data_IF_960229304309
#
_entry.id   IF_960229304309
#
_cell.length_a   1.000
_cell.length_b   1.000
_cell.length_c   1.000
_cell.angle_alpha   90.00
_cell.angle_beta   90.00
_cell.angle_gamma   90.00
#
_symmetry.space_group_name_H-M   'P 1'
#
loop_
_entity.id
_entity.type
_entity.pdbx_description
1 polymer ?
#
# COMPACT_ATOMS: atom_id res chain seq x y z
N UNK A 1 -5.71 -14.39 -12.01
CA UNK A 1 -6.83 -13.98 -11.73
C UNK A 1 -6.26 -12.19 -12.36
N UNK A 2 -7.59 -11.90 -12.90
CA UNK A 2 -7.58 -10.15 -13.10
C UNK A 2 -8.35 -9.82 -11.81
N UNK A 3 -7.32 -8.34 -11.18
CA UNK A 3 -8.37 -7.82 -10.28
C UNK A 3 -7.92 -5.88 -10.29
N UNK A 4 -8.57 -5.06 -9.78
CA UNK A 4 -8.04 -3.90 -9.57
C UNK A 4 -7.01 -3.71 -8.66
N UNK A 5 -6.04 -3.34 -9.24
CA UNK A 5 -4.87 -3.36 -8.00
C UNK A 5 -4.76 -1.59 -7.77
N UNK A 6 -5.43 -0.47 -8.16
CA UNK A 6 -4.56 0.52 -7.78
C UNK A 6 -5.62 1.22 -8.32
N UNK A 7 -6.03 2.42 -8.36
CA UNK A 7 -7.14 3.73 -8.63
C UNK A 7 -5.88 5.31 -8.07
N UNK A 8 -6.10 6.19 -9.05
CA UNK A 8 -5.87 7.53 -8.78
C UNK A 8 -7.17 8.57 -9.02
N UNK A 9 -7.96 8.52 -7.88
CA UNK A 9 -9.48 9.08 -8.17
C UNK A 9 -9.26 10.47 -7.82
N UNK A 10 -8.08 11.40 -7.12
CA UNK A 10 -7.86 13.07 -7.37
C UNK A 10 -6.21 12.70 -7.61
N UNK A 11 -6.68 13.28 -9.02
CA UNK A 11 -4.99 13.46 -9.14
C UNK A 11 -4.08 14.87 -9.24
N UNK A 12 -3.41 15.39 -8.91
CA UNK A 12 -2.53 16.29 -8.58
C UNK A 12 -2.69 17.53 -9.69
N UNK A 13 -3.16 18.84 -8.89
CA UNK A 13 -3.56 20.15 -9.91
C UNK A 13 -4.90 20.00 -10.73
N UNK A 14 -5.13 20.92 -11.60
CA UNK A 14 -6.42 21.27 -12.42
C UNK A 14 -6.40 20.53 -13.24
N UNK A 15 -6.26 19.30 -13.62
CA UNK A 15 -6.25 18.35 -14.80
C UNK A 15 -7.00 17.59 -14.63
N UNK A 16 -8.26 17.79 -15.16
CA UNK A 16 -9.88 16.51 -14.56
C UNK A 16 -9.05 15.90 -15.99
N UNK A 17 -8.83 14.47 -15.88
CA UNK A 17 -8.44 13.98 -16.81
C UNK A 17 -6.91 12.82 -16.34
N UNK A 18 -6.30 13.40 -15.58
CA UNK A 18 -5.23 12.48 -14.75
C UNK A 18 -5.89 11.21 -14.09
N UNK A 19 -7.15 11.09 -13.97
CA UNK A 19 -7.73 9.94 -13.32
C UNK A 19 -7.33 8.11 -13.95
N UNK A 20 -7.16 7.12 -13.19
CA UNK A 20 -6.54 6.08 -13.90
C UNK A 20 -7.04 4.64 -12.82
N UNK A 21 -7.38 3.78 -13.56
CA UNK A 21 -7.24 2.73 -12.84
C UNK A 21 -6.68 1.54 -13.29
N UNK A 22 -5.88 0.84 -12.43
CA UNK A 22 -4.73 -0.12 -12.90
C UNK A 22 -5.45 -1.43 -12.79
N UNK A 23 -4.89 -2.50 -13.75
CA UNK A 23 -6.06 -4.12 -13.65
C UNK A 23 -4.47 -4.67 -13.58
N UNK A 24 -4.26 -5.45 -12.60
CA UNK A 24 -3.01 -6.68 -12.71
C UNK A 24 -4.02 -7.75 -12.99
N UNK A 25 -2.82 -9.21 -13.65
CA UNK A 25 -2.84 -10.36 -13.59
C UNK A 25 -2.16 -10.76 -13.23
N UNK A 26 -2.47 -11.52 -11.84
CA UNK A 26 -1.98 -12.23 -11.10
C UNK A 26 -1.95 -13.95 -11.81
N UNK A 27 -2.85 -14.27 -12.57
CA UNK A 27 -2.49 -15.52 -12.98
C UNK A 27 -1.25 -15.67 -13.87
N UNK A 28 -1.40 -17.54 -14.12
CA UNK A 28 -0.01 -17.68 -15.18
C UNK A 28 -0.40 -17.72 -16.60
N UNK A 29 -1.20 -17.30 -16.95
CA UNK A 29 -2.03 -17.64 -18.80
C UNK A 29 -2.51 -15.52 -18.65
N UNK A 30 -2.48 -15.76 -19.89
CA UNK A 30 -2.58 -14.30 -20.67
C UNK A 30 -4.36 -14.69 -20.64
N UNK A 31 -4.71 -13.20 -20.28
CA UNK A 31 -6.33 -12.98 -20.12
C UNK A 31 -6.33 -11.92 -21.09
N UNK A 32 -7.06 -12.31 -22.01
CA UNK A 32 -8.39 -11.62 -22.96
C UNK A 32 -9.52 -10.70 -21.95
N UNK A 33 -9.43 -9.09 -22.63
CA UNK A 33 -10.49 -8.57 -22.05
C UNK A 33 -11.37 -7.91 -22.74
N UNK A 34 -11.62 -8.65 -24.24
CA UNK A 34 -12.57 -8.49 -24.66
C UNK A 34 -14.23 -8.77 -23.77
N UNK A 35 -14.64 -7.85 -23.55
CA UNK A 35 -16.15 -7.88 -23.52
C UNK A 35 -16.21 -7.91 -21.73
N UNK A 36 -15.02 -7.58 -21.45
CA UNK A 36 -15.02 -7.37 -19.96
C UNK A 36 -15.79 -5.96 -19.33
N UNK A 37 -15.81 -5.45 -18.61
CA UNK A 37 -16.30 -3.83 -18.28
C UNK A 37 -16.06 -3.36 -16.85
N UNK A 38 -15.44 -2.25 -16.97
CA UNK A 38 -15.94 -1.71 -15.28
C UNK A 38 -16.84 -0.68 -15.51
N UNK A 39 -17.07 -0.92 -14.41
CA UNK A 39 -18.64 0.20 -13.61
C UNK A 39 -18.24 1.25 -12.26
N UNK A 40 -18.69 2.24 -12.84
CA UNK A 40 -18.33 2.98 -11.65
C UNK A 40 -20.10 2.73 -10.73
N UNK A 41 -20.47 3.27 -9.95
CA UNK A 41 -21.60 3.56 -8.73
C UNK A 41 -22.65 3.65 -9.51
N UNK A 42 -22.75 4.97 -9.79
CA UNK A 42 -23.79 5.40 -10.87
C UNK A 42 -23.90 4.45 -11.74
N UNK A 43 -23.25 3.34 -12.52
CA UNK A 43 -23.76 2.45 -13.53
C UNK A 43 -23.17 2.54 -14.97
N UNK A 44 -22.17 3.64 -15.10
CA UNK A 44 -21.68 4.00 -16.08
C UNK A 44 -20.66 2.91 -15.97
N UNK A 45 -20.47 2.70 -17.25
CA UNK A 45 -19.74 1.16 -17.94
C UNK A 45 -18.33 2.17 -19.08
N UNK A 46 -17.35 1.62 -19.42
CA UNK A 46 -15.95 1.25 -19.84
C UNK A 46 -15.51 -0.40 -20.40
N UNK A 47 -16.28 -0.31 -21.47
CA UNK A 47 -15.65 -1.52 -22.35
C UNK A 47 -13.92 -1.65 -22.06
N UNK A 48 -13.93 -3.11 -22.39
CA UNK A 48 -12.18 -3.32 -21.92
C UNK A 48 -12.39 -3.97 -23.02
N UNK A 49 -10.54 -3.80 -23.74
CA UNK A 49 -10.05 -4.61 -24.57
C UNK A 49 -8.73 -4.71 -25.18
N UNK A 50 -7.92 -5.76 -25.38
CA UNK A 50 -6.68 -6.10 -25.57
C UNK A 50 -6.71 -7.36 -24.59
N UNK A 51 -5.41 -7.10 -24.25
CA UNK A 51 -5.02 -8.90 -23.63
C UNK A 51 -4.13 -8.20 -22.35
N UNK A 52 -4.06 -8.91 -20.99
CA UNK A 52 -2.92 -8.56 -20.09
C UNK A 52 -2.55 -9.63 -20.16
N UNK A 53 -1.10 -10.04 -20.07
CA UNK A 53 -0.48 -10.94 -19.85
C UNK A 53 -0.24 -11.58 -18.62
N UNK A 54 0.26 -12.78 -17.75
CA UNK A 54 1.01 -13.16 -16.62
C UNK A 54 1.83 -12.46 -15.82
N UNK A 55 1.32 -12.16 -14.15
CA UNK A 55 2.23 -11.41 -13.79
C UNK A 55 2.39 -9.76 -14.60
N UNK A 56 1.51 -9.47 -14.95
CA UNK A 56 1.61 -7.86 -15.54
C UNK A 56 0.21 -7.12 -15.63
N UNK A 57 0.35 -5.78 -15.33
CA UNK A 57 -0.24 -4.59 -15.25
C UNK A 57 -0.94 -3.56 -17.06
N UNK A 58 -1.94 -3.51 -16.90
CA UNK A 58 -2.33 -2.32 -17.91
C UNK A 58 -2.63 -0.95 -17.15
N UNK A 59 -2.89 0.14 -17.65
CA UNK A 59 -3.54 1.39 -16.94
C UNK A 59 -3.86 1.84 -18.21
N UNK A 60 -5.71 1.92 -17.36
CA UNK A 60 -6.70 2.49 -17.91
C UNK A 60 -6.82 4.30 -17.72
N UNK A 61 -6.73 4.99 -18.57
CA UNK A 61 -6.94 7.11 -18.66
C UNK A 61 -8.29 6.67 -18.89
N UNK A 62 -9.07 7.85 -17.59
CA UNK A 62 -10.56 8.03 -17.85
C UNK A 62 -10.59 9.15 -18.69
N UNK A 63 -9.60 9.67 -19.00
CA UNK A 63 -9.76 11.23 -20.07
C UNK A 63 -10.80 11.35 -20.99
N UNK A 64 -11.01 9.78 -21.79
CA UNK A 64 -12.02 10.01 -23.18
C UNK A 64 -12.99 8.59 -22.13
N UNK A 65 -13.41 8.14 -21.22
CA UNK A 65 -14.34 7.55 -20.96
C UNK A 65 -15.17 7.91 -20.18
N UNK A 66 -16.63 7.22 -20.12
CA UNK A 66 -17.74 7.68 -19.44
C UNK A 66 -17.71 7.90 -18.10
N UNK A 67 -16.56 6.74 -17.54
CA UNK A 67 -16.46 6.47 -16.26
C UNK A 67 -15.44 7.66 -15.05
N UNK A 68 -16.08 8.89 -14.26
CA UNK A 68 -15.42 9.60 -13.70
C UNK A 68 -15.18 9.09 -12.07
N UNK A 69 -13.92 9.70 -11.60
CA UNK A 69 -13.77 8.63 -9.85
C UNK A 69 -14.02 10.00 -9.65
N UNK A 70 -14.97 9.38 -8.49
CA UNK A 70 -15.37 11.53 -7.84
C UNK A 70 -14.68 10.77 -6.28
N UNK A 71 -13.63 12.37 -6.16
CA UNK A 71 -13.22 12.51 -5.15
C UNK A 71 -13.14 12.89 -3.39
N UNK A 72 -14.67 12.40 -3.29
CA UNK A 72 -15.03 12.07 -2.24
C UNK A 72 -15.26 10.64 -1.89
N UNK A 73 -16.35 9.84 -2.68
CA UNK A 73 -16.40 8.74 -2.43
C UNK A 73 -17.01 7.63 -4.17
N UNK A 74 -16.36 6.68 -4.18
CA UNK A 74 -16.83 5.93 -5.21
C UNK A 74 -16.51 4.22 -5.04
N UNK A 75 -17.22 3.18 -6.20
CA UNK A 75 -16.81 1.98 -6.18
C UNK A 75 -16.45 1.91 -7.55
N UNK A 76 -15.86 1.15 -7.68
CA UNK A 76 -15.36 0.45 -8.67
C UNK A 76 -15.54 -0.72 -8.42
N UNK A 77 -16.01 -1.47 -9.80
CA UNK A 77 -16.61 -2.79 -9.95
C UNK A 77 -16.25 -3.34 -11.28
N UNK A 78 -15.51 -4.77 -11.60
CA UNK A 78 -14.76 -5.28 -12.49
C UNK A 78 -15.33 -6.56 -12.65
N UNK A 79 -16.51 -6.75 -14.36
CA UNK A 79 -16.90 -7.75 -14.48
C UNK A 79 -15.98 -8.32 -15.92
N UNK A 80 -16.54 -9.64 -15.95
CA UNK A 80 -16.20 -10.82 -17.19
C UNK A 80 -17.00 -10.60 -18.02
N UNK A 81 -16.91 -10.93 -19.36
CA UNK A 81 -17.75 -10.95 -20.19
C UNK A 81 -19.11 -11.75 -20.04
N UNK A 82 -19.03 -12.62 -18.97
CA UNK A 82 -20.19 -12.93 -18.73
C UNK A 82 -21.34 -12.64 -17.86
N UNK A 83 -20.68 -11.01 -17.34
CA UNK A 83 -21.31 -10.40 -16.22
C UNK A 83 -21.26 -10.77 -15.00
N UNK A 84 -20.35 -11.63 -14.79
CA UNK A 84 -20.23 -11.77 -13.45
C UNK A 84 -18.99 -10.75 -12.77
N UNK A 85 -19.18 -10.64 -11.88
CA UNK A 85 -18.35 -9.91 -10.84
C UNK A 85 -17.23 -10.60 -10.24
N UNK A 86 -15.70 -9.51 -10.95
CA UNK A 86 -14.74 -10.30 -10.21
C UNK A 86 -13.94 -9.76 -9.49
N UNK A 87 -13.86 -8.37 -9.13
CA UNK A 87 -13.63 -7.57 -8.34
C UNK A 87 -14.14 -6.09 -7.57
N UNK A 88 -14.25 -5.46 -6.80
CA UNK A 88 -14.58 -3.98 -6.53
C UNK A 88 -12.96 -3.25 -5.26
N UNK A 89 -13.24 -1.82 -5.69
CA UNK A 89 -12.45 -1.11 -4.87
C UNK A 89 -13.49 -0.24 -4.93
N UNK A 90 -13.42 -0.08 -3.39
CA UNK A 90 -14.20 1.18 -2.76
C UNK A 90 -13.43 2.23 -1.80
N UNK A 91 -13.86 3.48 -2.32
CA UNK A 91 -12.27 4.44 -1.51
C UNK A 91 -13.51 5.59 -1.20
N UNK A 92 -12.71 6.43 0.03
CA UNK A 92 -13.73 7.68 0.93
C UNK A 92 -12.63 8.77 1.07
N UNK A 93 -12.85 10.03 0.56
CA UNK A 93 -12.52 11.17 0.72
C UNK A 93 -10.44 10.91 0.42
N UNK A 94 -10.47 10.55 -0.82
CA UNK A 94 -9.32 10.63 -1.24
C UNK A 94 -8.21 12.12 -1.45
N UNK A 95 -7.46 12.65 -0.25
CA UNK A 95 -6.27 13.07 -0.76
C UNK A 95 -5.94 13.59 -2.10
N UNK A 96 -5.09 14.51 -2.23
CA UNK A 96 -4.73 15.12 -3.78
C UNK A 96 -3.48 14.00 -3.94
N UNK A 97 -3.46 13.59 -5.26
CA UNK A 97 -2.18 12.55 -5.58
C UNK A 97 -2.32 10.81 -4.49
N UNK A 98 -3.51 10.57 -4.09
CA UNK A 98 -3.39 9.82 -3.53
C UNK A 98 -3.65 8.34 -4.19
N UNK A 99 -3.13 7.24 -4.39
CA UNK A 99 -3.01 5.89 -5.08
C UNK A 99 -4.05 4.94 -4.05
N UNK A 100 -5.31 5.03 -4.32
CA UNK A 100 -5.96 3.68 -3.34
C UNK A 100 -5.38 2.56 -4.17
N UNK A 101 -5.10 1.60 -3.08
CA UNK A 101 -5.08 0.19 -3.02
C UNK A 101 -5.70 -0.74 -2.47
N UNK A 102 -6.12 -1.72 -2.38
CA UNK A 102 -6.68 -2.81 -1.39
C UNK A 102 -5.78 -3.15 -0.61
N UNK A 103 -6.52 -3.02 0.19
CA UNK A 103 -5.62 -3.74 2.20
C UNK A 103 -5.12 -4.88 1.95
N UNK A 104 -5.60 -5.82 1.42
CA UNK A 104 -4.93 -7.58 0.94
C UNK A 104 -3.54 -6.91 0.49
N UNK A 105 -3.56 -5.91 -0.97
CA UNK A 105 -2.46 -6.06 -1.66
C UNK A 105 -1.37 -4.73 -1.24
N UNK A 106 -2.11 -4.06 -0.03
CA UNK A 106 -0.80 -2.97 0.84
C UNK A 106 -0.12 -4.14 1.57
N UNK A 107 -1.04 -4.80 2.08
CA UNK A 107 -0.64 -5.78 3.38
C UNK A 107 0.40 -6.83 2.68
N UNK A 108 0.30 -7.69 1.16
CA UNK A 108 1.19 -8.41 0.36
C UNK A 108 2.34 -7.71 0.32
N UNK A 109 2.50 -6.97 -0.58
CA UNK A 109 3.57 -5.46 -0.59
C UNK A 109 4.01 -5.10 1.09
N UNK A 110 3.56 -4.55 1.76
CA UNK A 110 4.35 -4.71 3.03
C UNK A 110 4.90 -6.06 3.78
N UNK A 111 4.16 -7.16 3.94
CA UNK A 111 5.28 -8.08 4.15
C UNK A 111 6.06 -8.39 3.07
N UNK A 112 6.20 -8.41 1.95
CA UNK A 112 7.19 -8.40 1.00
C UNK A 112 8.16 -8.10 1.32
N UNK A 113 8.19 -6.41 1.54
CA UNK A 113 9.41 -5.36 1.99
C UNK A 113 9.81 -6.12 3.49
N UNK A 114 9.27 -6.18 4.56
CA UNK A 114 9.45 -5.78 6.04
C UNK A 114 9.99 -7.63 6.14
N UNK A 115 9.49 -8.71 5.76
CA UNK A 115 9.21 -9.83 5.48
C UNK A 115 10.73 -10.32 6.10
N UNK A 116 12.19 -9.63 5.61
CA UNK A 116 13.79 -10.39 5.21
C UNK A 116 14.49 -9.59 5.86
N UNK A 117 14.68 -8.63 6.90
CA UNK A 117 15.28 -8.55 8.03
C UNK A 117 14.51 -8.36 9.47
N UNK A 118 13.78 -7.78 9.23
CA UNK A 118 12.59 -6.82 10.84
C UNK A 118 12.44 -8.11 11.40
N UNK A 119 11.85 -8.99 10.54
CA UNK A 119 11.28 -10.16 11.77
C UNK A 119 12.30 -10.64 12.29
N UNK A 120 13.29 -10.74 11.76
CA UNK A 120 14.40 -11.82 12.66
C UNK A 120 14.81 -10.50 13.37
N UNK A 121 15.02 -9.08 13.52
CA UNK A 121 15.28 -8.34 14.05
C UNK A 121 14.64 -8.35 15.54
N UNK A 122 13.04 -8.18 15.48
CA UNK A 122 11.67 -8.35 16.02
C UNK A 122 11.78 -9.67 17.15
N UNK A 123 12.15 -10.56 16.82
CA UNK A 123 12.47 -12.09 17.40
C UNK A 123 13.35 -11.50 18.36
N UNK A 124 14.82 -11.01 17.85
CA UNK A 124 15.73 -10.86 18.37
C UNK A 124 15.58 -9.83 19.51
N UNK A 125 14.55 -9.09 19.86
CA UNK A 125 14.38 -7.97 20.54
C UNK A 125 13.27 -8.63 21.54
N UNK A 126 12.61 -9.32 21.19
CA UNK A 126 11.30 -10.11 21.87
C UNK A 126 12.27 -11.52 22.47
N UNK A 127 13.22 -11.72 22.43
CA UNK A 127 14.08 -12.53 23.12
C UNK A 127 15.01 -11.82 24.12
N UNK A 128 15.24 -10.69 23.79
CA UNK A 128 16.06 -9.91 24.68
C UNK A 128 15.03 -9.43 25.89
N UNK A 129 14.08 -8.93 26.48
CA UNK A 129 13.25 -9.08 27.28
C UNK A 129 12.62 -10.06 28.17
N UNK A 130 13.48 -11.30 28.29
CA UNK A 130 13.53 -11.61 29.91
C UNK A 130 14.56 -12.02 30.85
N UNK A 131 15.49 -11.03 30.74
CA UNK A 131 16.20 -11.10 32.05
C UNK A 131 15.79 -9.53 32.87
N UNK A 132 15.12 -10.45 34.00
CA UNK A 132 14.62 -9.10 34.48
C UNK A 132 15.85 -8.55 35.12
N UNK A 133 16.49 -7.49 34.90
CA UNK A 133 17.90 -7.19 35.66
C UNK A 133 16.51 -6.62 36.79
N UNK A 134 17.20 -7.14 37.77
CA UNK A 134 16.97 -6.86 39.54
C UNK A 134 17.13 -5.25 39.25
N UNK A 135 16.12 -4.64 40.31
CA UNK A 135 16.58 -3.09 40.00
C UNK A 135 18.27 -2.26 41.22
N UNK A 136 18.81 -3.45 41.62
CA UNK A 136 19.75 -3.13 42.18
C UNK A 136 20.77 -3.29 40.21
N UNK A 137 20.65 -4.01 39.86
CA UNK A 137 21.62 -4.15 38.00
C UNK A 137 20.75 -2.56 37.65
N UNK A 138 20.38 -2.00 37.48
CA UNK A 138 19.98 -1.12 37.01
C UNK A 138 20.24 0.01 37.76
N UNK A 139 20.27 0.57 39.22
CA UNK A 139 21.15 0.75 39.60
C UNK A 139 22.62 0.81 39.74
N UNK A 140 23.24 -0.01 39.81
CA UNK A 140 24.65 -0.18 39.32
C UNK A 140 25.22 0.30 37.85
N UNK A 141 24.53 0.01 36.43
CA UNK A 141 24.74 0.47 35.56
C UNK A 141 24.51 2.10 35.61
N UNK A 142 23.10 2.52 35.93
CA UNK A 142 23.12 3.77 36.33
C UNK A 142 24.50 4.80 37.19
N UNK A 143 25.00 4.18 38.37
CA UNK A 143 26.27 4.89 38.73
C UNK A 143 26.87 4.45 38.03
N UNK A 144 27.51 4.18 37.16
CA UNK A 144 28.82 3.72 36.21
C UNK A 144 28.56 4.93 35.41
N UNK A 145 27.09 5.07 34.50
CA UNK A 145 27.45 5.82 33.49
C UNK A 145 27.47 7.30 34.38
N UNK A 146 26.58 7.96 35.56
CA UNK A 146 26.66 8.71 35.88
C UNK A 146 28.21 9.73 35.92
N UNK A 147 29.31 8.73 37.06
CA UNK A 147 30.52 8.44 36.84
C UNK A 147 31.47 8.76 35.46
N UNK A 148 30.99 8.51 34.38
CA UNK A 148 31.22 7.94 33.24
C UNK A 148 31.25 10.13 32.83
N UNK A 149 29.87 10.54 32.98
CA UNK A 149 29.57 11.44 32.60
C UNK A 149 30.50 12.65 33.10
N UNK A 150 30.41 12.49 34.46
CA UNK A 150 30.93 13.02 35.60
C UNK A 150 32.58 13.22 35.35
N UNK A 151 33.38 12.50 34.56
CA UNK A 151 35.01 12.74 33.98
C UNK A 151 34.75 13.20 32.96
N UNK A 152 33.95 12.93 32.16
CA UNK A 152 33.90 14.10 30.65
C UNK A 152 33.41 15.24 30.71
N UNK A 153 33.02 15.75 32.10
CA UNK A 153 32.57 17.09 32.47
C UNK A 153 33.83 17.89 33.30
N UNK A 154 34.38 16.88 34.30
CA UNK A 154 35.38 17.16 34.43
C UNK A 154 36.53 17.78 33.45
N UNK A 155 36.81 16.68 32.77
CA UNK A 155 37.94 16.60 31.25
C UNK A 155 37.17 18.26 30.29
N UNK A 156 36.17 18.77 30.26
CA UNK A 156 35.63 19.85 29.82
C UNK A 156 35.77 21.15 30.54
N UNK A 157 35.80 21.07 32.01
CA UNK A 157 36.53 22.33 32.48
C UNK A 157 37.56 22.86 32.57
N UNK A 158 38.58 21.55 32.59
CA UNK A 158 39.63 21.51 32.76
C UNK A 158 40.56 21.78 31.18
N UNK A 159 40.01 21.92 30.45
CA UNK A 159 40.66 22.29 28.93
C UNK A 159 40.25 23.59 29.03
#
# INVERSE_FOLDING_TARGET
>A
MVFIKELLPNPVGRDAGGEWIKLFNDGEDVVNLNGWQIKDLSGKSLNLAGNINPKNEINLKLYKSKIILNNKKETVFLYDPSGKLIDKLAYSNPYEGEIITTEEFSNKLANSYFASPIQAFSENLLISETHNLSPLFIGILLAVFMGWVSILILKKIAS
#
